data_IF_545187502448
#
_entry.id   IF_545187502448
#
_cell.length_a   1.000
_cell.length_b   1.000
_cell.length_c   1.000
_cell.angle_alpha   90.00
_cell.angle_beta   90.00
_cell.angle_gamma   90.00
#
_symmetry.space_group_name_H-M   'P 1'
#
loop_
_entity.id
_entity.type
_entity.pdbx_description
1 polymer ?
#
# COMPACT_ATOMS: atom_id res chain seq x y z
N UNK A 1 -1.31 14.62 0.95
CA UNK A 1 -0.89 13.58 0.56
C UNK A 1 -0.33 13.56 -0.15
N UNK A 2 0.71 12.96 -0.69
CA UNK A 2 2.15 12.94 -1.43
C UNK A 2 1.92 11.50 -2.59
N UNK A 3 1.46 11.71 -3.43
CA UNK A 3 1.64 10.30 -4.09
C UNK A 3 3.63 10.33 -4.90
N UNK A 4 3.81 8.86 -5.09
CA UNK A 4 5.29 8.85 -5.32
C UNK A 4 5.01 8.60 -6.67
N UNK A 5 6.45 8.63 -7.23
CA UNK A 5 6.59 8.58 -9.13
C UNK A 5 6.85 6.87 -9.01
N UNK A 6 6.63 6.57 -10.07
CA UNK A 6 6.68 5.04 -10.84
C UNK A 6 8.69 4.71 -11.14
N UNK A 7 9.29 5.60 -11.22
CA UNK A 7 10.55 5.61 -10.81
C UNK A 7 11.17 5.85 -9.95
N UNK A 8 11.92 5.14 -9.28
CA UNK A 8 12.88 5.10 -8.29
C UNK A 8 13.78 6.27 -7.98
N UNK A 9 14.31 6.77 -9.03
CA UNK A 9 14.84 8.05 -8.88
C UNK A 9 14.31 9.10 -8.63
N UNK A 10 13.16 9.97 -9.00
CA UNK A 10 12.37 10.47 -8.73
C UNK A 10 11.97 10.65 -7.10
N UNK A 11 11.26 8.98 -6.94
CA UNK A 11 10.75 8.45 -5.68
C UNK A 11 11.50 8.98 -4.83
N UNK A 12 12.45 8.98 -4.79
CA UNK A 12 14.09 9.15 -3.76
C UNK A 12 14.12 10.78 -3.73
N UNK A 13 14.17 11.30 -4.46
CA UNK A 13 14.12 12.86 -4.64
C UNK A 13 12.93 13.80 -3.78
N UNK A 14 11.64 12.88 -4.13
CA UNK A 14 10.89 13.38 -3.45
C UNK A 14 10.64 12.91 -1.70
N UNK A 15 11.32 11.70 -1.51
CA UNK A 15 11.70 11.26 -0.01
C UNK A 15 12.61 11.96 0.90
N UNK A 16 13.70 12.33 -0.04
CA UNK A 16 14.90 13.54 0.63
C UNK A 16 14.22 14.55 0.70
N UNK A 17 13.20 15.80 -0.14
CA UNK A 17 12.98 16.48 0.04
C UNK A 17 11.87 16.45 1.20
N UNK A 18 10.81 15.47 1.52
CA UNK A 18 9.68 15.13 2.47
C UNK A 18 10.88 15.30 3.72
N UNK A 19 11.94 14.67 3.85
CA UNK A 19 12.88 14.44 5.28
C UNK A 19 13.56 15.36 5.18
N UNK A 20 14.20 16.51 4.87
CA UNK A 20 14.85 17.84 4.75
C UNK A 20 13.89 18.69 5.14
N UNK A 21 12.02 18.82 5.21
CA UNK A 21 11.29 19.83 5.23
C UNK A 21 10.88 19.10 6.57
N UNK A 22 11.50 18.14 7.51
CA UNK A 22 10.93 17.26 8.72
C UNK A 22 9.50 17.06 8.58
N UNK A 23 9.19 16.41 7.48
CA UNK A 23 7.85 15.97 7.55
C UNK A 23 6.77 15.18 8.55
N UNK A 24 7.94 14.61 9.31
CA UNK A 24 7.29 13.41 10.27
C UNK A 24 7.41 14.90 11.57
N UNK A 25 6.92 15.14 12.27
CA UNK A 25 7.17 15.83 13.57
C UNK A 25 7.14 15.48 14.73
N UNK A 26 6.85 15.61 16.29
CA UNK A 26 6.48 15.82 17.24
C UNK A 26 4.63 15.60 17.09
N UNK A 27 4.25 16.45 16.33
CA UNK A 27 2.86 16.03 16.35
C UNK A 27 2.41 14.96 15.10
N UNK A 28 3.12 14.93 14.22
CA UNK A 28 2.44 13.78 13.42
C UNK A 28 2.23 12.34 14.58
N UNK A 29 1.11 11.86 14.39
CA UNK A 29 0.53 10.50 15.03
C UNK A 29 0.66 9.32 14.12
N UNK A 30 0.05 9.36 13.04
CA UNK A 30 0.69 8.38 12.12
C UNK A 30 1.21 8.21 10.77
N UNK A 31 1.60 7.83 10.28
CA UNK A 31 2.05 7.99 8.87
C UNK A 31 1.72 6.89 8.25
N UNK A 32 0.82 6.91 6.73
CA UNK A 32 -0.11 6.17 6.06
C UNK A 32 1.28 5.37 4.79
N UNK A 33 0.89 4.51 4.24
CA UNK A 33 1.88 3.85 2.99
C UNK A 33 0.78 3.26 2.90
N UNK A 34 0.39 3.50 1.13
CA UNK A 34 -0.83 2.46 0.81
C UNK A 34 -0.64 2.11 -0.81
N UNK A 35 0.33 1.21 -1.08
CA UNK A 35 0.09 0.80 -2.95
C UNK A 35 -0.41 -0.57 -3.01
N UNK A 36 -0.50 -0.54 -3.78
CA UNK A 36 -1.19 -1.97 -5.15
C UNK A 36 -0.25 -2.35 -5.73
N UNK A 37 -0.35 -4.19 -5.42
CA UNK A 37 0.66 -4.94 -6.57
C UNK A 37 -0.24 -5.95 -7.58
N UNK A 38 0.32 -5.55 -8.65
CA UNK A 38 -0.43 -7.09 -9.26
C UNK A 38 0.32 -8.20 -9.64
N UNK A 39 -0.16 -9.14 -9.75
CA UNK A 39 0.29 -10.00 -10.39
C UNK A 39 -0.18 -11.24 -11.25
N UNK A 40 0.49 -10.60 -12.32
CA UNK A 40 -0.35 -11.32 -13.64
C UNK A 40 -0.10 -12.73 -13.59
N UNK A 41 0.46 -13.89 -13.25
CA UNK A 41 0.24 -14.88 -13.03
C UNK A 41 -0.66 -15.74 -13.10
N UNK A 42 -0.78 -15.07 -11.70
CA UNK A 42 -2.05 -15.45 -10.80
C UNK A 42 -3.44 -14.69 -10.66
N UNK A 43 -3.17 -13.58 -11.45
CA UNK A 43 -4.39 -12.77 -11.82
C UNK A 43 -4.93 -12.39 -10.18
N UNK A 44 -4.60 -11.80 -9.84
CA UNK A 44 -4.79 -11.47 -8.20
C UNK A 44 -4.22 -10.20 -7.68
N UNK A 45 -4.54 -9.38 -7.23
CA UNK A 45 -4.44 -7.83 -7.04
C UNK A 45 -4.01 -7.91 -5.19
N UNK A 46 -2.71 -7.42 -4.76
CA UNK A 46 -2.64 -7.30 -3.34
C UNK A 46 -2.47 -5.92 -3.22
N UNK A 47 -3.42 -5.43 -2.45
CA UNK A 47 -3.66 -3.78 -1.35
C UNK A 47 -2.72 -3.93 -0.30
N UNK A 48 -1.71 -2.94 -0.16
CA UNK A 48 -0.84 -2.97 0.76
C UNK A 48 -1.25 -2.22 1.36
N UNK A 49 -1.48 -1.96 2.71
CA UNK A 49 -1.14 -0.69 3.89
C UNK A 49 -0.45 -0.93 4.96
N UNK A 50 0.54 -0.22 4.87
CA UNK A 50 1.65 0.30 5.93
C UNK A 50 1.42 0.89 6.94
N UNK A 51 1.48 1.24 8.18
CA UNK A 51 1.10 2.13 9.10
C UNK A 51 2.19 2.60 9.63
N UNK A 52 2.34 3.61 10.58
CA UNK A 52 3.37 3.71 11.37
C UNK A 52 2.76 4.65 12.36
N UNK A 53 2.64 4.29 13.49
CA UNK A 53 1.80 5.10 15.06
C UNK A 53 2.81 5.68 15.62
N UNK A 54 2.61 7.17 16.22
CA UNK A 54 3.37 8.36 17.08
C UNK A 54 2.98 8.22 18.31
N UNK A 55 2.82 7.58 19.29
CA UNK A 55 2.45 8.09 20.73
C UNK A 55 3.01 9.10 21.31
N UNK A 56 2.03 9.40 22.14
CA UNK A 56 2.37 11.17 22.66
C UNK A 56 3.79 10.81 24.16
N UNK A 57 3.50 9.60 24.08
CA UNK A 57 5.09 9.27 24.95
C UNK A 57 6.35 8.91 24.26
N UNK A 58 6.12 9.04 22.83
CA UNK A 58 6.91 9.07 21.91
C UNK A 58 7.58 7.33 21.73
N UNK A 59 8.15 6.93 20.48
CA UNK A 59 8.68 5.50 19.92
C UNK A 59 7.73 6.04 18.97
N UNK A 60 7.77 4.53 18.11
CA UNK A 60 7.51 4.22 16.73
C UNK A 60 6.35 3.00 16.56
N UNK A 61 5.13 3.02 16.51
CA UNK A 61 4.56 1.39 16.49
C UNK A 61 4.27 0.87 14.99
N UNK A 62 4.88 0.23 13.99
CA UNK A 62 4.35 0.04 12.93
C UNK A 62 3.45 -1.25 13.00
N UNK A 63 2.38 -1.46 11.93
CA UNK A 63 1.71 -2.09 12.12
C UNK A 63 1.27 -2.24 10.24
N UNK A 64 0.83 -3.57 9.72
CA UNK A 64 0.62 -3.65 8.32
C UNK A 64 -0.37 -4.41 8.02
N UNK A 65 -1.35 -4.34 7.16
CA UNK A 65 -2.53 -5.19 6.27
C UNK A 65 -1.92 -5.55 5.20
N UNK A 66 -2.26 -6.72 4.29
CA UNK A 66 -2.04 -7.20 3.21
C UNK A 66 -3.46 -7.72 3.12
N UNK A 67 -3.97 -7.19 2.20
CA UNK A 67 -5.55 -7.89 1.81
C UNK A 67 -5.32 -8.45 -0.40
N UNK A 68 -5.47 -9.23 -0.75
CA UNK A 68 -5.59 -9.74 -1.54
C UNK A 68 -6.67 -10.43 -1.97
N UNK A 69 -7.44 -9.47 -3.34
CA UNK A 69 -7.87 -9.41 -4.28
C UNK A 69 -8.03 -10.03 -5.47
N UNK A 70 -9.40 -11.09 -5.93
CA UNK A 70 -9.41 -10.77 -7.06
C UNK A 70 -10.38 -10.29 -8.25
N UNK A 71 -9.66 -9.02 -8.47
CA UNK A 71 -10.68 -8.10 -9.31
C UNK A 71 -11.29 -8.76 -10.85
N UNK A 72 -10.53 -8.87 -11.46
CA UNK A 72 -10.97 -9.44 -12.22
C UNK A 72 -11.34 -10.98 -12.33
N UNK A 73 -12.52 -11.41 -12.36
CA UNK A 73 -13.14 -12.34 -12.03
C UNK A 73 -13.88 -12.73 -13.59
N UNK A 74 -13.74 -14.05 -13.87
CA UNK A 74 -14.45 -14.54 -15.15
C UNK A 74 -13.26 -15.02 -16.97
N UNK A 75 -12.31 -14.98 -15.93
CA UNK A 75 -11.02 -15.01 -17.07
C UNK A 75 -10.80 -16.85 -17.50
N UNK A 76 -10.92 -17.57 -16.80
CA UNK A 76 -10.99 -19.05 -16.77
C UNK A 76 -11.96 -20.30 -16.88
N UNK A 77 -11.84 -21.18 -17.29
CA UNK A 77 -13.16 -21.73 -17.26
C UNK A 77 -13.76 -22.34 -16.27
N UNK A 78 -12.98 -22.83 -15.40
CA UNK A 78 -13.16 -22.68 -13.42
C UNK A 78 -14.06 -21.89 -13.14
N UNK A 79 -14.33 -20.67 -13.41
CA UNK A 79 -14.72 -19.07 -12.73
C UNK A 79 -15.88 -19.06 -13.40
N UNK A 80 -16.57 -19.94 -14.55
CA UNK A 80 -17.49 -20.39 -14.63
C UNK A 80 -18.38 -21.04 -14.01
N UNK A 81 -17.80 -22.22 -13.39
CA UNK A 81 -18.05 -23.15 -12.28
C UNK A 81 -18.71 -22.11 -10.84
N UNK A 82 -17.29 -21.48 -10.74
CA UNK A 82 -18.05 -20.48 -9.54
C UNK A 82 -19.02 -19.80 -9.78
N UNK A 83 -19.28 -19.39 -10.83
CA UNK A 83 -20.62 -18.63 -11.23
C UNK A 83 -21.69 -19.22 -11.29
N UNK A 84 -21.80 -20.39 -11.62
CA UNK A 84 -22.68 -21.39 -11.54
C UNK A 84 -23.51 -21.79 -10.10
N UNK A 85 -22.84 -21.81 -9.18
CA UNK A 85 -22.32 -21.78 -7.56
C UNK A 85 -22.64 -20.83 -6.74
N UNK A 86 -22.47 -19.48 -6.92
CA UNK A 86 -22.80 -18.00 -6.64
C UNK A 86 -24.42 -17.95 -6.81
#
# INVERSE_FOLDING_TARGET
FKDLNSTKAASSDIINNLFENLWVQRGTRVVFIDFSVYNANINLFCVIRLLVEFPATGGAIPSWTFRTVKLIRYVTVGDYFIMACE
#
